data_IF_549649953948
#
_entry.id   IF_549649953948
#
_cell.length_a   1.000
_cell.length_b   1.000
_cell.length_c   1.000
_cell.angle_alpha   90.00
_cell.angle_beta   90.00
_cell.angle_gamma   90.00
#
_symmetry.space_group_name_H-M   'P 1'
#
loop_
_entity.id
_entity.type
_entity.pdbx_description
1 polymer ?
#
# COMPACT_ATOMS: atom_id res chain seq x y z
N UNK A 1 0.23 4.72 -11.35
CA UNK A 1 1.72 3.74 -10.75
C UNK A 1 1.49 4.43 -9.55
N UNK A 2 1.22 3.34 -8.78
CA UNK A 2 1.21 3.19 -7.30
C UNK A 2 2.37 3.84 -6.49
N UNK A 3 2.11 4.95 -5.81
CA UNK A 3 3.26 4.92 -4.63
C UNK A 3 3.40 4.40 -3.14
N UNK A 4 4.31 4.09 -2.74
CA UNK A 4 4.07 3.60 -1.45
C UNK A 4 5.26 4.99 -0.64
N UNK A 5 4.52 5.33 0.53
CA UNK A 5 4.94 6.44 1.40
C UNK A 5 4.89 5.83 3.05
N UNK A 6 5.92 6.59 3.50
CA UNK A 6 5.97 6.16 5.52
C UNK A 6 5.55 7.95 5.99
N UNK A 7 4.66 7.86 6.91
CA UNK A 7 4.42 8.32 7.78
C UNK A 7 4.91 8.34 9.54
N UNK A 8 5.94 9.17 9.80
CA UNK A 8 6.37 9.04 11.12
C UNK A 8 6.35 10.42 11.67
N UNK A 9 6.08 10.66 12.70
CA UNK A 9 6.02 11.81 13.61
C UNK A 9 5.01 13.17 12.96
N UNK A 10 4.34 12.64 12.20
CA UNK A 10 3.82 13.39 11.09
C UNK A 10 4.67 14.09 10.26
N UNK A 11 5.17 13.67 9.79
CA UNK A 11 6.42 13.67 8.81
C UNK A 11 6.40 12.82 7.84
N UNK A 12 5.95 12.84 6.17
CA UNK A 12 6.10 12.00 5.35
C UNK A 12 7.10 11.94 4.76
N UNK A 13 7.43 10.16 4.10
CA UNK A 13 9.19 9.81 3.41
C UNK A 13 9.05 8.81 2.75
N UNK A 14 9.47 9.35 1.52
CA UNK A 14 9.90 8.77 0.36
C UNK A 14 10.95 7.79 0.85
N UNK A 15 12.25 7.77 2.06
CA UNK A 15 12.85 7.27 1.98
C UNK A 15 13.24 7.69 3.42
N UNK A 16 13.32 6.98 4.48
CA UNK A 16 14.36 7.33 6.16
C UNK A 16 15.35 7.38 5.82
N UNK A 17 16.16 8.61 6.25
CA UNK A 17 17.29 8.57 7.15
C UNK A 17 18.46 7.65 7.67
N UNK A 18 17.68 6.85 8.39
CA UNK A 18 18.37 5.88 9.20
C UNK A 18 18.14 4.64 8.48
N UNK A 19 19.22 3.59 8.48
CA UNK A 19 19.46 2.59 7.81
C UNK A 19 18.72 1.57 8.23
N UNK A 20 18.15 1.20 9.56
CA UNK A 20 17.63 0.18 9.98
C UNK A 20 16.28 0.32 9.45
N UNK A 21 15.56 1.53 9.39
CA UNK A 21 14.40 2.18 9.42
C UNK A 21 13.65 1.84 8.41
N UNK A 22 14.92 2.14 7.37
CA UNK A 22 15.00 2.21 6.32
C UNK A 22 14.66 0.70 5.54
N UNK A 23 15.44 0.07 5.87
CA UNK A 23 15.46 -1.32 5.48
C UNK A 23 14.63 -1.64 6.18
N UNK A 24 13.39 -1.97 7.24
CA UNK A 24 12.12 -1.99 7.39
C UNK A 24 10.87 -1.44 6.07
N UNK A 25 11.56 -0.31 5.79
CA UNK A 25 10.28 0.50 5.21
C UNK A 25 10.59 -0.40 3.36
N UNK A 26 11.73 -0.61 3.37
CA UNK A 26 11.92 -1.49 2.18
C UNK A 26 11.45 -3.32 1.52
N UNK A 27 11.69 -3.17 3.11
CA UNK A 27 11.11 -4.58 3.32
C UNK A 27 9.59 -4.84 3.40
N UNK A 28 8.80 -3.75 3.87
CA UNK A 28 7.35 -3.49 4.30
C UNK A 28 7.16 -3.25 2.68
N UNK A 29 7.26 -2.06 1.98
CA UNK A 29 7.18 -2.45 0.55
C UNK A 29 6.78 -3.64 -0.44
N UNK A 30 8.14 -3.99 -0.23
CA UNK A 30 8.44 -5.41 -0.72
C UNK A 30 7.12 -6.32 -0.46
N UNK A 31 6.82 -6.58 0.43
CA UNK A 31 5.91 -7.46 1.22
C UNK A 31 4.34 -7.14 0.37
N UNK A 32 4.17 -5.50 1.04
CA UNK A 32 2.98 -4.66 0.20
C UNK A 32 2.74 -5.04 -1.40
N UNK A 33 3.95 -4.77 -2.25
CA UNK A 33 3.44 -4.93 -3.29
C UNK A 33 3.28 -7.23 -3.80
N UNK A 34 3.91 -7.54 -3.09
CA UNK A 34 3.20 -9.02 -3.06
C UNK A 34 1.74 -9.32 -2.53
N UNK A 35 1.52 -8.99 -1.52
CA UNK A 35 0.47 -8.93 -1.58
C UNK A 35 -0.85 -8.29 -2.53
N UNK A 36 -0.62 -7.76 -2.94
CA UNK A 36 -0.81 -6.53 -4.21
C UNK A 36 -0.77 -7.04 -5.61
N UNK A 37 0.25 -8.19 -5.82
CA UNK A 37 0.20 -8.75 -7.18
C UNK A 37 -1.03 -9.47 -8.01
N UNK A 38 -1.93 -9.89 -7.14
CA UNK A 38 -2.96 -10.51 -7.97
C UNK A 38 -3.96 -9.52 -8.60
N UNK A 39 -3.84 -7.52 -8.04
CA UNK A 39 -4.56 -6.95 -8.80
C UNK A 39 -3.49 -6.14 -9.33
N UNK A 40 -2.05 -6.56 -9.86
CA UNK A 40 -1.30 -5.63 -9.79
C UNK A 40 -1.58 -4.37 -11.36
N UNK A 41 -2.50 -5.72 -12.60
CA UNK A 41 -2.98 -5.16 -13.67
C UNK A 41 -3.82 -3.93 -13.46
N UNK A 42 -4.59 -3.90 -12.56
CA UNK A 42 -5.64 -2.86 -12.10
C UNK A 42 -4.72 -1.12 -10.89
N UNK A 43 -3.60 -1.91 -10.56
CA UNK A 43 -2.83 -0.71 -9.71
C UNK A 43 -2.07 0.13 -11.10
N UNK A 44 -2.01 -0.71 -12.12
CA UNK A 44 -1.49 -0.25 -12.99
C UNK A 44 -1.54 1.23 -14.20
N UNK A 45 -3.17 1.37 -13.98
CA UNK A 45 -3.77 2.37 -14.14
C UNK A 45 -5.16 3.26 -13.51
N UNK A 46 -3.80 3.08 -11.92
CA UNK A 46 -4.22 4.32 -11.04
C UNK A 46 -3.83 4.99 -10.87
N UNK A 47 -3.40 6.27 -10.57
CA UNK A 47 -2.65 7.52 -9.48
C UNK A 47 -3.18 7.33 -8.22
N UNK A 48 -2.52 6.15 -7.18
CA UNK A 48 -3.06 6.06 -5.39
C UNK A 48 -1.79 6.25 -5.05
N UNK A 49 -1.37 6.61 -3.76
CA UNK A 49 -0.73 6.22 -2.49
C UNK A 49 -0.83 5.36 -1.53
N UNK A 50 -0.40 4.71 -1.24
CA UNK A 50 -0.83 3.53 -0.06
C UNK A 50 0.28 4.53 1.18
N UNK A 51 0.03 5.14 2.00
CA UNK A 51 0.44 5.81 2.74
C UNK A 51 0.64 4.75 4.45
N UNK A 52 1.71 4.34 4.69
CA UNK A 52 2.20 3.41 5.59
C UNK A 52 2.25 4.21 7.10
N UNK A 53 2.00 4.41 8.12
CA UNK A 53 1.87 5.27 9.25
C UNK A 53 2.50 4.44 10.47
N UNK A 54 3.74 4.72 10.68
CA UNK A 54 4.47 4.06 11.91
C UNK A 54 4.46 4.60 13.19
N UNK A 55 3.86 5.81 13.37
CA UNK A 55 3.32 6.15 14.79
C UNK A 55 2.32 5.36 15.91
N UNK A 56 2.46 6.07 17.06
CA UNK A 56 1.63 5.44 18.20
C UNK A 56 0.31 4.66 17.71
N UNK A 57 -0.03 4.79 17.12
CA UNK A 57 -1.36 3.94 16.10
C UNK A 57 -0.79 3.56 14.44
N UNK A 58 -0.38 2.51 14.39
CA UNK A 58 0.16 2.24 12.85
C UNK A 58 -1.31 1.97 12.37
N UNK A 59 -0.84 2.37 11.04
CA UNK A 59 -2.40 2.22 9.90
C UNK A 59 -2.10 2.25 8.56
N UNK A 60 -2.73 1.77 7.76
CA UNK A 60 -2.41 1.95 6.17
C UNK A 60 -3.36 2.87 5.63
N UNK A 61 -3.56 3.89 5.17
CA UNK A 61 -4.21 4.89 4.30
C UNK A 61 -3.85 4.63 2.91
N UNK A 62 -5.16 4.91 2.29
CA UNK A 62 -5.51 4.85 0.47
C UNK A 62 -6.16 5.90 0.38
N UNK A 63 -4.66 6.49 -0.63
CA UNK A 63 -4.74 8.31 -1.13
C UNK A 63 -5.23 8.12 -2.57
N UNK A 64 -6.22 9.21 -3.12
CA UNK A 64 -6.18 9.18 -4.66
C UNK A 64 -6.48 8.01 -5.21
N UNK A 65 -6.89 6.93 -4.65
CA UNK A 65 -7.58 5.54 -5.65
C UNK A 65 -9.28 5.53 -5.56
N UNK A 66 -9.27 5.52 -7.07
CA UNK A 66 -10.66 5.39 -7.07
C UNK A 66 -11.52 4.19 -5.90
N UNK A 67 -13.11 4.42 -5.69
CA UNK A 67 -13.65 3.94 -5.12
C UNK A 67 -13.41 2.42 -4.81
N UNK A 68 -13.45 1.81 -6.23
CA UNK A 68 -13.36 0.44 -7.02
C UNK A 68 -12.04 0.10 -6.74
N UNK A 69 -11.24 0.73 -6.76
CA UNK A 69 -10.08 -0.18 -6.81
C UNK A 69 -9.37 0.23 -5.17
N UNK A 70 -9.54 0.91 -4.33
CA UNK A 70 -9.94 0.82 -2.61
C UNK A 70 -10.22 -0.24 -2.40
N UNK A 71 -11.96 -0.67 -2.50
CA UNK A 71 -12.05 -1.66 -2.13
C UNK A 71 -11.77 -3.15 -2.77
N UNK A 72 -11.18 -3.21 -3.77
CA UNK A 72 -10.30 -4.18 -4.31
C UNK A 72 -8.82 -4.30 -3.77
N UNK A 73 -8.16 -3.44 -3.28
CA UNK A 73 -7.28 -3.61 -2.04
C UNK A 73 -7.29 -3.78 -1.10
N UNK A 74 -8.41 -3.00 -0.36
CA UNK A 74 -8.76 -3.94 0.74
C UNK A 74 -9.13 -5.43 0.91
N UNK A 75 -10.08 -5.52 0.13
CA UNK A 75 -10.75 -7.33 -0.46
C UNK A 75 -9.35 -7.98 -0.27
N UNK A 76 -7.78 -7.45 -1.26
CA UNK A 76 -7.15 -8.29 -1.39
C UNK A 76 -6.19 -9.02 -0.04
N UNK A 77 -6.35 -7.75 0.85
CA UNK A 77 -5.67 -7.36 2.06
C UNK A 77 -6.32 -8.49 2.85
N UNK A 78 -7.21 -8.28 2.88
CA UNK A 78 -8.53 -9.44 3.68
C UNK A 78 -8.36 -10.47 3.61
N UNK A 79 -7.48 -11.23 2.10
CA UNK A 79 -7.58 -12.39 1.29
C UNK A 79 -8.98 -13.28 1.13
N UNK A 80 -10.32 -11.74 0.58
CA UNK A 80 -11.41 -11.60 0.41
C UNK A 80 -11.67 -11.32 -1.05
N UNK A 81 -10.70 -11.39 -2.03
CA UNK A 81 -10.30 -11.44 -3.25
C UNK A 81 -10.66 -12.73 -4.03
N UNK A 82 -12.41 -12.63 -4.67
CA UNK A 82 -13.60 -13.29 -5.37
C UNK A 82 -12.17 -13.34 -6.21
N UNK A 83 -11.83 -14.99 -6.37
CA UNK A 83 -10.81 -15.07 -7.71
C UNK A 83 -11.51 -15.67 -8.79
N UNK A 84 -12.74 -15.46 -8.62
CA UNK A 84 -13.37 -16.45 -9.68
C UNK A 84 -14.86 -15.40 -9.93
N UNK A 85 -15.04 -14.52 -9.65
CA UNK A 85 -15.93 -13.54 -10.28
C UNK A 85 -15.93 -12.44 -11.21
N UNK A 86 -16.04 -13.25 -12.25
CA UNK A 86 -15.47 -12.17 -13.30
C UNK A 86 -17.03 -13.09 -14.53
N UNK A 87 -18.24 -12.41 -14.07
CA UNK A 87 -19.10 -11.72 -14.72
C UNK A 87 -19.22 -10.36 -15.35
#
# INVERSE_FOLDING_TARGET
MVRVTYSYKNREFFHLEDSLMNQLAEHGKSLLFALLEPIQEVLLNEEGTIKIILDERPNIELIGFSAKVRSRIEKTWRGEDDLYDWN
#
